data_IF_221263853396
#
_entry.id   IF_221263853396
#
_cell.length_a   1.000
_cell.length_b   1.000
_cell.length_c   1.000
_cell.angle_alpha   90.00
_cell.angle_beta   90.00
_cell.angle_gamma   90.00
#
_symmetry.space_group_name_H-M   'P 1'
#
loop_
_entity.id
_entity.type
_entity.pdbx_description
1 polymer ?
#
# COMPACT_ATOMS: atom_id res chain seq x y z
N UNK A 1 25.57 21.02 19.06
CA UNK A 1 24.71 21.77 19.75
C UNK A 1 23.30 21.81 19.12
N UNK A 2 22.03 20.60 19.80
CA UNK A 2 20.92 20.30 19.16
C UNK A 2 20.33 21.34 19.45
N UNK A 3 19.28 21.91 18.61
CA UNK A 3 18.68 22.67 18.69
C UNK A 3 17.44 22.21 19.06
N UNK A 4 17.14 22.78 20.90
CA UNK A 4 16.31 22.53 21.71
C UNK A 4 14.60 22.69 21.04
N UNK A 5 14.02 21.81 20.41
CA UNK A 5 12.53 22.40 19.68
C UNK A 5 11.44 22.75 21.19
N UNK A 6 11.66 24.14 21.79
CA UNK A 6 11.05 24.91 22.35
C UNK A 6 9.93 25.23 21.66
N UNK A 7 9.77 25.29 20.36
CA UNK A 7 8.01 25.71 19.56
C UNK A 7 7.24 24.29 19.05
N UNK A 8 7.57 23.12 19.40
CA UNK A 8 6.65 22.32 19.02
C UNK A 8 5.43 22.09 19.77
N UNK A 9 3.96 22.39 19.24
CA UNK A 9 3.21 21.99 19.57
C UNK A 9 2.55 20.85 19.07
N UNK A 10 1.80 19.85 20.11
CA UNK A 10 0.95 19.07 19.53
C UNK A 10 0.06 19.47 18.84
N UNK A 11 -0.55 18.54 17.83
CA UNK A 11 -1.41 19.14 17.10
C UNK A 11 -2.97 18.83 17.37
N UNK A 12 -3.05 17.46 18.12
CA UNK A 12 -4.29 16.96 18.74
C UNK A 12 -4.06 15.96 20.11
N UNK A 13 -5.30 15.45 20.13
CA UNK A 13 -4.99 14.60 21.85
C UNK A 13 -5.26 12.92 20.94
N UNK A 14 -4.10 12.33 21.00
CA UNK A 14 -3.95 11.19 20.41
C UNK A 14 -4.98 10.04 20.65
N UNK A 15 -5.70 10.45 21.48
CA UNK A 15 -6.75 9.28 22.08
C UNK A 15 -7.88 9.29 21.33
N UNK A 16 -8.82 8.54 20.11
CA UNK A 16 -9.44 8.76 19.67
C UNK A 16 -10.96 8.68 20.02
N UNK A 17 -10.98 8.35 21.18
CA UNK A 17 -12.24 8.96 22.35
C UNK A 17 -11.70 9.93 22.68
N UNK A 18 -11.36 10.79 22.86
CA UNK A 18 -11.55 12.21 23.14
C UNK A 18 -11.39 12.90 22.36
N UNK A 19 -12.97 13.89 23.06
CA UNK A 19 -13.11 14.96 22.30
C UNK A 19 -11.98 15.79 21.16
N UNK A 20 -11.05 16.46 22.11
CA UNK A 20 -9.79 17.10 21.21
C UNK A 20 -9.18 15.93 20.22
N UNK A 21 -9.88 14.80 19.70
CA UNK A 21 -9.03 13.89 18.67
C UNK A 21 -9.08 14.60 17.31
N UNK A 22 -10.52 14.77 17.58
CA UNK A 22 -10.69 15.88 15.69
C UNK A 22 -10.70 17.43 15.82
N UNK A 23 -11.10 17.71 16.94
CA UNK A 23 -10.94 19.24 17.26
C UNK A 23 -9.14 19.51 16.50
N UNK A 24 -9.55 20.77 16.12
CA UNK A 24 -8.55 21.74 15.57
C UNK A 24 -8.69 22.68 16.64
N UNK A 25 -8.93 22.56 18.27
CA UNK A 25 -9.15 23.83 18.65
C UNK A 25 -7.87 24.05 19.28
N UNK A 26 -7.30 25.55 18.98
CA UNK A 26 -6.54 25.98 19.95
C UNK A 26 -6.85 26.12 21.04
N UNK A 27 -7.31 25.67 22.04
CA UNK A 27 -8.26 25.99 23.49
C UNK A 27 -7.77 24.47 23.61
N UNK A 28 -7.60 23.52 23.46
CA UNK A 28 -7.02 21.91 23.60
C UNK A 28 -6.12 22.13 24.84
N UNK A 29 -6.56 21.52 26.34
CA UNK A 29 -6.10 21.65 27.59
C UNK A 29 -5.18 20.44 27.48
N UNK A 30 -3.68 20.72 27.35
CA UNK A 30 -2.35 19.52 27.62
C UNK A 30 -1.58 20.19 28.52
N UNK A 31 -0.76 19.50 29.28
CA UNK A 31 0.46 19.77 29.62
C UNK A 31 1.71 19.02 29.63
N UNK A 32 2.71 20.00 29.43
CA UNK A 32 3.68 18.97 29.41
C UNK A 32 4.38 18.84 30.10
N UNK A 33 4.89 16.82 30.29
CA UNK A 33 5.34 16.14 31.23
C UNK A 33 6.46 15.48 31.66
N UNK A 34 7.31 16.62 31.26
CA UNK A 34 9.10 16.42 31.51
C UNK A 34 9.21 15.84 30.29
N UNK A 35 10.76 14.62 30.25
CA UNK A 35 11.13 14.42 29.13
C UNK A 35 11.83 12.83 29.20
N UNK A 36 11.56 11.86 28.32
CA UNK A 36 12.43 10.44 28.40
C UNK A 36 13.79 10.40 27.27
N UNK A 37 14.33 9.73 27.89
CA UNK A 37 15.57 9.37 26.95
C UNK A 37 15.71 8.07 26.62
N UNK A 38 16.12 8.17 24.79
CA UNK A 38 15.73 6.70 24.21
C UNK A 38 17.38 6.44 23.45
N UNK A 39 17.82 5.28 22.94
CA UNK A 39 18.90 5.53 22.27
C UNK A 39 19.10 5.89 20.64
N UNK A 40 18.17 5.63 20.12
CA UNK A 40 17.65 5.91 18.75
C UNK A 40 17.57 7.56 18.79
N UNK A 41 18.07 8.11 17.32
CA UNK A 41 17.31 10.15 17.59
C UNK A 41 16.13 10.14 17.19
N UNK A 42 15.26 11.12 17.67
CA UNK A 42 16.12 11.99 18.96
C UNK A 42 16.43 11.35 19.64
N UNK A 43 17.00 11.62 21.00
CA UNK A 43 17.21 11.01 22.38
C UNK A 43 16.69 11.35 23.21
N UNK A 44 16.26 12.70 23.41
CA UNK A 44 16.03 13.82 24.23
C UNK A 44 14.14 13.96 23.66
N UNK A 45 13.32 13.07 24.70
CA UNK A 45 11.60 13.13 23.92
C UNK A 45 10.41 13.84 24.99
N UNK A 46 10.42 15.08 24.59
CA UNK A 46 9.28 15.31 25.17
C UNK A 46 8.08 14.58 25.73
N UNK A 47 7.52 14.62 26.59
CA UNK A 47 5.91 13.92 27.08
C UNK A 47 4.81 15.00 27.45
N UNK A 48 3.83 14.54 27.33
CA UNK A 48 2.62 15.25 27.57
C UNK A 48 1.89 14.86 28.01
N UNK A 49 0.58 15.32 28.60
CA UNK A 49 -0.58 14.65 29.30
C UNK A 49 -2.15 15.37 28.93
N UNK A 50 -3.06 14.80 28.12
CA UNK A 50 -3.79 15.64 27.93
C UNK A 50 -4.71 15.69 29.23
N UNK A 51 -5.27 16.79 29.17
CA UNK A 51 -6.06 17.03 30.53
C UNK A 51 -7.32 16.74 30.84
N UNK A 52 -7.88 16.36 29.58
CA UNK A 52 -9.38 16.57 29.19
C UNK A 52 -9.74 14.83 29.48
N UNK A 53 -9.02 14.10 29.10
CA UNK A 53 -9.14 12.43 28.98
C UNK A 53 -8.04 11.86 29.46
N UNK A 54 -6.70 12.84 30.02
CA UNK A 54 -5.82 11.95 31.05
C UNK A 54 -4.47 10.94 30.41
N UNK A 55 -4.42 11.13 29.35
CA UNK A 55 -3.60 10.29 28.02
C UNK A 55 -2.89 10.93 28.26
N UNK A 56 -1.75 9.68 28.13
CA UNK A 56 0.14 10.31 28.34
C UNK A 56 0.35 9.92 26.66
N UNK A 57 1.33 11.16 26.06
CA UNK A 57 1.78 10.70 25.00
C UNK A 57 2.96 11.90 24.82
N UNK A 58 3.85 11.59 23.36
CA UNK A 58 4.79 12.20 23.57
C UNK A 58 4.97 12.94 22.11
N UNK A 59 5.80 13.69 21.59
CA UNK A 59 6.42 13.80 20.34
C UNK A 59 6.10 12.92 19.55
N UNK A 60 7.00 11.47 20.32
CA UNK A 60 7.42 10.21 18.98
C UNK A 60 5.77 9.73 18.92
N UNK A 61 4.56 9.89 19.37
CA UNK A 61 3.42 9.91 19.61
C UNK A 61 2.94 9.86 17.94
N UNK A 62 3.54 11.40 17.49
CA UNK A 62 2.95 11.90 16.28
C UNK A 62 4.51 11.89 15.23
N UNK A 63 5.75 10.78 15.35
CA UNK A 63 6.62 10.75 14.44
C UNK A 63 6.81 9.36 13.87
N UNK A 64 6.69 9.47 12.61
CA UNK A 64 6.94 7.97 11.75
C UNK A 64 8.21 7.54 12.51
N UNK A 65 8.70 7.92 13.15
CA UNK A 65 9.36 6.61 13.60
C UNK A 65 9.24 6.22 14.97
N UNK A 66 8.02 6.74 15.96
CA UNK A 66 7.16 5.77 16.66
C UNK A 66 7.53 4.13 16.87
N UNK A 67 8.08 3.84 17.98
CA UNK A 67 8.43 2.41 18.28
C UNK A 67 9.24 1.91 17.30
N UNK A 68 10.41 3.07 16.36
CA UNK A 68 11.65 2.17 15.83
C UNK A 68 12.47 1.99 16.74
N UNK A 69 13.99 1.17 16.32
CA UNK A 69 14.64 0.83 17.21
C UNK A 69 15.73 1.60 16.25
N UNK A 70 15.54 1.19 14.39
CA UNK A 70 16.90 1.85 13.99
C UNK A 70 16.09 2.70 12.53
N UNK A 71 15.40 4.11 13.16
CA UNK A 71 14.35 4.72 12.10
C UNK A 71 15.52 5.26 11.05
N UNK A 72 17.02 5.31 10.92
CA UNK A 72 17.36 6.01 9.77
C UNK A 72 17.17 4.77 8.99
N UNK A 73 17.08 4.01 8.82
CA UNK A 73 17.15 3.23 7.47
C UNK A 73 15.91 2.86 7.52
N UNK A 74 15.02 3.40 7.21
CA UNK A 74 13.11 3.48 6.47
C UNK A 74 13.32 4.55 5.47
N UNK A 75 14.33 5.47 5.30
CA UNK A 75 14.35 6.05 3.93
C UNK A 75 15.35 5.39 3.06
N UNK A 76 16.45 4.65 2.81
CA UNK A 76 17.38 3.93 2.48
C UNK A 76 16.37 2.66 1.94
N UNK A 77 15.60 1.69 3.14
CA UNK A 77 15.00 0.80 2.44
C UNK A 77 13.70 1.35 1.51
N UNK A 78 12.87 2.15 1.65
CA UNK A 78 11.92 2.67 0.67
C UNK A 78 12.54 2.96 -0.76
N UNK A 79 13.73 3.51 -0.59
CA UNK A 79 14.26 3.47 -2.17
C UNK A 79 14.80 2.48 -2.81
N UNK A 80 15.31 1.56 -1.58
CA UNK A 80 16.13 0.06 -2.37
C UNK A 80 14.72 -0.73 -2.65
N UNK A 81 13.53 -0.87 -1.60
CA UNK A 81 12.54 -1.39 -2.33
C UNK A 81 11.87 -1.32 -3.54
N UNK A 82 11.78 0.20 -4.37
CA UNK A 82 11.03 0.51 -6.20
C UNK A 82 12.54 0.65 -6.48
N UNK A 83 13.89 0.20 -6.33
CA UNK A 83 15.00 -0.45 -7.07
C UNK A 83 15.40 -1.96 -7.09
N UNK A 84 14.03 -2.43 -7.42
CA UNK A 84 13.98 -3.91 -7.49
C UNK A 84 15.13 -4.93 -6.80
N UNK A 85 15.43 -4.01 -5.32
CA UNK A 85 16.10 -4.90 -4.38
C UNK A 85 15.45 -6.28 -3.30
N UNK A 86 15.58 -7.31 -3.27
CA UNK A 86 14.78 -8.07 -2.50
C UNK A 86 15.42 -7.64 -1.10
N UNK A 87 14.76 -8.07 0.05
CA UNK A 87 14.78 -7.84 1.46
C UNK A 87 16.26 -8.26 1.60
N UNK A 88 17.33 -9.31 1.47
CA UNK A 88 18.14 -10.25 1.78
C UNK A 88 19.26 -9.18 1.45
N UNK A 89 19.09 -9.08 -0.28
CA UNK A 89 19.89 -7.41 -0.67
C UNK A 89 19.95 -6.04 0.18
N UNK A 90 18.82 -6.24 0.04
CA UNK A 90 18.92 -4.40 1.82
C UNK A 90 19.29 -5.12 2.75
N UNK A 91 19.03 -6.04 3.33
CA UNK A 91 19.38 -6.32 4.14
C UNK A 91 21.08 -6.59 4.47
N UNK A 92 21.90 -7.47 3.09
CA UNK A 92 23.36 -6.98 3.07
C UNK A 92 23.85 -5.47 3.16
N UNK A 93 23.13 -4.80 1.89
CA UNK A 93 23.68 -3.39 1.65
C UNK A 93 23.54 -2.13 3.37
N UNK A 94 22.87 -2.60 3.76
CA UNK A 94 22.55 -1.68 5.51
C UNK A 94 22.95 -2.30 6.47
N UNK A 95 23.91 -3.64 6.15
CA UNK A 95 24.18 -4.06 8.16
C UNK A 95 23.05 -4.49 8.64
N UNK A 96 22.27 -5.26 8.29
CA UNK A 96 20.99 -5.56 9.11
C UNK A 96 20.41 -6.83 8.77
N UNK A 97 19.62 -7.32 9.64
CA UNK A 97 18.93 -8.75 9.33
C UNK A 97 17.61 -8.27 8.55
N UNK A 98 17.07 -8.93 7.87
CA UNK A 98 15.95 -9.00 6.31
C UNK A 98 14.64 -9.23 7.20
N UNK A 99 14.88 -9.78 8.75
CA UNK A 99 13.43 -9.31 9.02
C UNK A 99 13.24 -7.95 10.05
N UNK A 100 14.31 -7.73 9.97
CA UNK A 100 14.86 -5.52 10.45
C UNK A 100 14.05 -5.07 9.02
N UNK A 101 14.39 -5.47 7.96
CA UNK A 101 14.11 -4.99 6.41
C UNK A 101 12.53 -5.20 6.17
N UNK A 102 12.15 -6.14 6.90
CA UNK A 102 10.46 -6.83 6.50
C UNK A 102 9.75 -5.97 7.53
N UNK A 103 10.06 -5.60 8.53
CA UNK A 103 9.16 -4.72 9.71
C UNK A 103 9.27 -3.53 9.36
N UNK A 104 10.33 -2.70 8.72
CA UNK A 104 10.19 -1.57 7.99
C UNK A 104 9.63 -1.45 7.04
N UNK A 105 9.87 -2.36 6.12
CA UNK A 105 8.40 -2.72 4.54
C UNK A 105 7.14 -2.50 5.01
N UNK A 106 6.65 -2.98 6.25
CA UNK A 106 5.38 -3.75 6.36
C UNK A 106 4.81 -2.25 7.07
N UNK A 107 5.80 -1.41 8.31
CA UNK A 107 5.21 -0.45 8.54
C UNK A 107 4.93 0.93 7.50
N UNK A 108 6.11 0.90 6.72
CA UNK A 108 6.06 1.90 5.32
C UNK A 108 5.02 1.10 4.30
N UNK A 109 4.54 0.27 4.34
CA UNK A 109 3.41 0.06 3.25
C UNK A 109 2.13 0.35 3.85
N UNK A 110 1.70 0.25 5.37
CA UNK A 110 0.50 0.46 6.29
C UNK A 110 0.85 1.88 6.06
N UNK A 111 1.52 3.21 6.25
CA UNK A 111 1.67 4.52 6.15
C UNK A 111 1.49 4.92 4.62
N UNK A 112 2.19 4.10 3.58
CA UNK A 112 1.28 4.04 2.01
C UNK A 112 -0.38 3.77 2.15
N UNK A 113 -0.70 3.12 2.67
CA UNK A 113 -2.24 2.81 2.55
C UNK A 113 -3.08 4.08 2.94
N UNK A 114 -2.33 4.60 4.24
CA UNK A 114 -3.00 5.71 4.57
C UNK A 114 -3.17 7.09 3.71
N UNK A 115 -1.69 6.93 3.36
CA UNK A 115 -1.36 8.49 2.37
C UNK A 115 -2.43 8.13 1.26
N UNK A 116 -2.24 7.00 0.86
CA UNK A 116 -3.34 6.91 -0.11
C UNK A 116 -4.75 6.75 -0.15
N UNK A 117 -5.17 6.56 0.65
CA UNK A 117 -6.32 6.81 1.14
C UNK A 117 -7.10 7.96 1.18
N UNK A 118 -6.29 9.20 2.14
CA UNK A 118 -6.76 10.41 2.32
C UNK A 118 -6.65 10.80 0.91
N UNK A 119 -5.48 10.52 0.09
CA UNK A 119 -5.58 11.31 -1.20
C UNK A 119 -6.77 11.31 -2.24
N UNK A 120 -6.58 9.89 -2.45
CA UNK A 120 -7.98 9.15 -3.00
C UNK A 120 -9.39 10.03 -2.44
N UNK A 121 -9.67 10.24 -1.40
CA UNK A 121 -10.45 10.82 -0.99
C UNK A 121 -10.89 12.38 -1.55
N UNK A 122 -9.45 12.79 -1.89
CA UNK A 122 -9.51 14.61 -2.52
C UNK A 122 -10.12 13.95 -4.36
N UNK A 123 -10.36 12.77 -4.41
CA UNK A 123 -9.93 12.58 -6.34
C UNK A 123 -11.87 12.77 -6.26
N UNK A 124 -12.40 13.43 -7.02
CA UNK A 124 -14.10 13.32 -7.46
C UNK A 124 -14.50 13.13 -8.89
N UNK A 125 -14.94 12.50 -8.97
CA UNK A 125 -15.39 12.24 -10.64
C UNK A 125 -14.71 12.01 -11.29
N UNK A 126 -13.92 11.10 -11.21
CA UNK A 126 -12.78 10.76 -12.40
C UNK A 126 -13.45 10.22 -13.91
N UNK A 127 -12.93 10.51 -14.75
CA UNK A 127 -13.51 10.87 -16.45
C UNK A 127 -13.23 8.87 -16.56
N UNK A 128 -12.03 8.91 -16.69
CA UNK A 128 -11.98 7.22 -17.34
C UNK A 128 -10.83 6.40 -16.20
N UNK A 129 -10.96 5.74 -16.30
CA UNK A 129 -10.35 4.12 -15.62
C UNK A 129 -9.74 3.38 -16.18
N UNK A 130 -8.53 2.80 -16.04
CA UNK A 130 -8.59 1.26 -16.97
C UNK A 130 -8.18 0.45 -15.67
N UNK A 131 -8.14 -0.76 -15.54
CA UNK A 131 -8.09 -1.87 -14.64
C UNK A 131 -7.47 -2.98 -15.15
N UNK A 132 -6.61 -3.81 -14.80
CA UNK A 132 -6.02 -5.04 -14.87
C UNK A 132 -5.78 -5.93 -13.66
N UNK A 133 -5.15 -6.57 -13.74
CA UNK A 133 -4.37 -8.04 -12.95
C UNK A 133 -3.57 -8.30 -13.21
N UNK A 134 -2.46 -8.75 -12.21
CA UNK A 134 -1.11 -9.33 -12.50
C UNK A 134 -1.19 -10.46 -11.93
N UNK A 135 -0.80 -11.80 -11.78
CA UNK A 135 -0.58 -13.01 -11.26
C UNK A 135 0.89 -12.92 -10.79
N UNK A 136 0.90 -13.20 -9.64
CA UNK A 136 2.12 -13.53 -8.51
C UNK A 136 1.65 -14.50 -7.64
N UNK A 137 2.55 -15.25 -6.90
CA UNK A 137 1.94 -16.65 -5.81
C UNK A 137 3.17 -15.96 -4.36
N UNK A 138 2.40 -16.90 -3.66
CA UNK A 138 2.93 -15.86 -2.01
C UNK A 138 3.02 -18.17 -1.71
N UNK A 139 3.92 -18.34 -0.75
CA UNK A 139 4.95 -19.24 -0.41
C UNK A 139 4.94 -20.52 -1.37
N UNK A 140 4.60 -20.60 -2.60
CA UNK A 140 5.09 -21.75 -3.60
C UNK A 140 4.26 -20.86 -4.63
N UNK A 141 4.08 -21.73 -5.62
CA UNK A 141 3.85 -21.74 -7.05
C UNK A 141 2.65 -22.38 -6.88
N UNK A 142 1.97 -23.21 -6.03
CA UNK A 142 0.95 -23.36 -6.21
C UNK A 142 -0.43 -22.78 -5.38
N UNK A 143 -0.06 -21.59 -4.80
CA UNK A 143 -0.96 -20.36 -4.15
C UNK A 143 -0.67 -19.38 -5.26
N UNK A 144 -0.93 -19.19 -6.39
CA UNK A 144 -1.15 -18.04 -6.88
C UNK A 144 -2.24 -17.16 -6.77
N UNK A 145 -2.12 -15.79 -7.13
CA UNK A 145 -3.24 -15.13 -6.61
C UNK A 145 -3.22 -13.97 -7.87
N UNK A 146 -3.72 -12.71 -7.83
CA UNK A 146 -3.88 -11.69 -8.65
C UNK A 146 -3.57 -10.41 -7.59
N UNK A 147 -2.88 -9.70 -7.99
CA UNK A 147 -3.31 -8.10 -7.73
C UNK A 147 -3.69 -7.38 -8.53
N UNK A 148 -5.12 -7.11 -8.91
CA UNK A 148 -6.11 -6.46 -8.78
C UNK A 148 -5.83 -4.92 -8.56
N UNK A 149 -5.32 -4.43 -10.20
CA UNK A 149 -4.96 -2.36 -9.98
C UNK A 149 -5.87 -1.91 -10.83
N UNK A 150 -6.01 -0.21 -10.31
CA UNK A 150 -6.06 0.63 -11.27
C UNK A 150 -5.75 1.84 -11.30
N UNK A 151 -5.96 2.38 -12.55
CA UNK A 151 -5.30 3.53 -13.03
C UNK A 151 -6.10 4.28 -13.50
N UNK A 152 -6.18 6.10 -13.34
CA UNK A 152 -6.77 7.12 -14.08
C UNK A 152 -5.49 6.76 -15.10
N UNK A 153 -6.42 7.05 -16.33
CA UNK A 153 -6.08 6.66 -17.87
C UNK A 153 -5.23 8.54 -18.36
N UNK A 154 -5.62 9.50 -17.47
CA UNK A 154 -5.70 10.59 -17.75
C UNK A 154 -4.06 10.88 -17.57
N UNK A 155 -3.84 10.33 -16.44
CA UNK A 155 -2.22 11.27 -15.44
C UNK A 155 -1.57 9.75 -15.41
N UNK A 156 -2.10 8.38 -15.37
CA UNK A 156 -1.41 7.61 -15.10
C UNK A 156 -1.12 7.10 -13.78
N UNK A 157 -2.13 8.11 -12.98
CA UNK A 157 -2.06 7.69 -11.73
C UNK A 157 -2.53 6.35 -10.92
N UNK A 158 -1.94 5.64 -10.44
CA UNK A 158 -2.55 4.24 -9.56
C UNK A 158 -3.02 4.73 -8.58
N UNK A 159 -4.47 4.13 -8.74
CA UNK A 159 -5.40 5.16 -7.96
C UNK A 159 -5.82 4.04 -6.58
N UNK A 160 -6.09 2.87 -7.23
CA UNK A 160 -5.97 1.37 -6.10
C UNK A 160 -5.54 0.07 -6.04
N UNK A 161 -5.32 -0.93 -5.49
CA UNK A 161 -5.08 -2.29 -5.32
C UNK A 161 -5.74 -2.97 -4.57
N UNK A 162 -6.06 -4.42 -5.15
CA UNK A 162 -6.53 -5.42 -4.37
C UNK A 162 -6.37 -6.58 -4.24
N UNK A 163 -6.50 -7.53 -3.76
CA UNK A 163 -6.00 -9.41 -3.70
C UNK A 163 -7.31 -10.40 -4.07
N UNK A 164 -6.51 -11.39 -4.96
CA UNK A 164 -7.71 -12.23 -4.89
C UNK A 164 -7.24 -13.66 -5.14
N UNK A 165 -6.83 -14.44 -4.54
CA UNK A 165 -6.67 -16.13 -4.56
C UNK A 165 -7.19 -16.70 -5.69
N UNK A 166 -5.94 -17.65 -6.24
CA UNK A 166 -5.89 -18.25 -7.00
C UNK A 166 -6.34 -19.46 -6.70
N UNK A 167 -6.85 -20.36 -8.30
CA UNK A 167 -6.22 -21.54 -8.28
C UNK A 167 -5.24 -21.82 -9.14
N UNK A 168 -4.31 -22.74 -9.11
CA UNK A 168 -3.36 -22.98 -9.97
C UNK A 168 -3.70 -23.49 -11.26
N UNK A 169 -3.74 -22.92 -12.44
CA UNK A 169 -3.74 -23.33 -13.63
C UNK A 169 -2.47 -23.51 -14.62
N UNK A 170 -2.38 -23.94 -15.93
CA UNK A 170 -1.87 -24.15 -16.85
C UNK A 170 -1.16 -25.13 -17.10
N UNK A 171 0.03 -25.58 -17.49
CA UNK A 171 0.52 -26.74 -17.63
C UNK A 171 1.40 -27.39 -16.52
N UNK A 172 0.76 -28.73 -15.77
CA UNK A 172 1.73 -29.59 -14.58
C UNK A 172 1.75 -30.71 -15.48
N UNK A 173 3.10 -30.95 -14.61
CA UNK A 173 3.65 -32.23 -14.57
C UNK A 173 2.55 -33.48 -13.68
N UNK A 174 2.16 -34.81 -13.86
CA UNK A 174 1.31 -35.65 -13.01
C UNK A 174 1.82 -35.22 -10.99
N UNK A 175 3.40 -35.50 -11.13
CA UNK A 175 3.44 -35.02 -9.69
C UNK A 175 2.94 -33.61 -9.46
N UNK A 176 3.05 -32.67 -10.69
CA UNK A 176 2.73 -31.33 -9.60
C UNK A 176 0.90 -31.25 -9.60
N UNK A 177 0.31 -32.10 -10.60
CA UNK A 177 -0.99 -32.02 -10.29
C UNK A 177 -1.58 -32.95 -8.98
N UNK A 178 -0.88 -34.06 -8.77
CA UNK A 178 -1.17 -34.49 -7.23
C UNK A 178 -0.94 -34.05 -5.97
N UNK A 179 0.43 -33.16 -6.36
CA UNK A 179 0.72 -32.55 -5.04
C UNK A 179 -0.14 -31.02 -4.73
N UNK A 180 -0.96 -30.58 -6.13
CA UNK A 180 -1.58 -29.68 -6.17
C UNK A 180 -3.02 -30.28 -5.23
N UNK A 181 -3.33 -31.21 -5.85
CA UNK A 181 -4.88 -31.73 -5.39
C UNK A 181 -4.73 -31.80 -4.00
N UNK A 182 -3.51 -32.38 -3.14
CA UNK A 182 -3.41 -32.96 -1.73
C UNK A 182 -3.46 -31.49 -0.38
N UNK A 183 -2.72 -30.31 -1.55
CA UNK A 183 -2.44 -29.17 -1.00
C UNK A 183 -4.29 -28.46 -0.50
N UNK A 184 -4.64 -28.46 -1.86
CA UNK A 184 -6.67 -28.17 -1.88
C UNK A 184 -7.45 -29.24 -1.23
N UNK A 185 -6.73 -30.52 -1.15
CA UNK A 185 -7.83 -31.11 0.01
C UNK A 185 -7.01 -30.80 1.47
N UNK A 186 -6.58 -30.80 2.35
CA UNK A 186 -5.59 -30.11 3.68
C UNK A 186 -6.18 -28.69 3.86
N UNK A 187 -5.94 -27.54 2.72
CA UNK A 187 -6.15 -26.55 2.95
C UNK A 187 -7.05 -25.37 2.40
N UNK A 188 -8.00 -26.02 1.29
CA UNK A 188 -8.75 -25.31 0.93
C UNK A 188 -8.20 -24.91 -0.75
N UNK A 189 -9.55 -24.70 -1.43
CA UNK A 189 -9.37 -24.26 -2.81
C UNK A 189 -9.59 -22.80 -2.53
N UNK A 190 -9.11 -21.98 -3.60
CA UNK A 190 -9.44 -20.67 -4.05
C UNK A 190 -10.85 -20.53 -4.36
N UNK A 191 -11.42 -19.47 -3.84
CA UNK A 191 -12.87 -19.33 -4.10
C UNK A 191 -13.05 -19.35 -5.90
N UNK A 192 -14.56 -19.79 -6.45
CA UNK A 192 -14.28 -19.69 -8.23
C UNK A 192 -14.68 -18.11 -8.53
N UNK A 193 -15.17 -17.51 -7.77
CA UNK A 193 -15.50 -15.78 -7.53
C UNK A 193 -14.08 -14.80 -7.08
N UNK A 194 -13.49 -15.39 -6.47
CA UNK A 194 -12.70 -14.78 -5.95
C UNK A 194 -11.81 -13.29 -6.74
N UNK A 195 -11.67 -13.70 -8.25
CA UNK A 195 -11.05 -12.24 -9.01
C UNK A 195 -12.29 -11.33 -9.10
N UNK A 196 -13.52 -11.87 -9.32
CA UNK A 196 -14.74 -10.74 -9.59
C UNK A 196 -15.15 -10.50 -8.23
N UNK A 197 -15.08 -10.98 -7.01
CA UNK A 197 -15.03 -10.30 -5.34
C UNK A 197 -13.68 -9.50 -5.25
N UNK A 198 -12.93 -9.38 -5.76
CA UNK A 198 -11.63 -7.98 -5.77
C UNK A 198 -11.50 -7.22 -6.51
N UNK A 199 -12.10 -7.71 -7.73
CA UNK A 199 -12.49 -6.02 -8.39
C UNK A 199 -13.38 -5.12 -8.05
N UNK A 200 -14.50 -6.20 -7.95
CA UNK A 200 -15.51 -5.69 -6.57
C UNK A 200 -14.92 -4.65 -5.69
N UNK A 201 -14.36 -5.13 -4.99
CA UNK A 201 -13.42 -4.87 -3.60
C UNK A 201 -12.57 -3.25 -4.42
N UNK A 202 -12.11 -3.53 -5.62
CA UNK A 202 -11.24 -2.65 -6.35
C UNK A 202 -11.82 -1.55 -6.64
N UNK A 203 -12.68 -1.34 -7.28
CA UNK A 203 -13.85 -0.32 -7.47
C UNK A 203 -14.77 0.30 -6.77
N UNK A 204 -15.23 -0.49 -5.97
CA UNK A 204 -15.77 0.57 -4.79
C UNK A 204 -15.82 1.63 -4.10
N UNK A 205 -14.33 2.36 -4.05
CA UNK A 205 -14.03 3.19 -3.18
C UNK A 205 -13.68 3.91 -4.49
N UNK A 206 -13.81 3.91 -5.99
CA UNK A 206 -13.32 5.07 -6.67
C UNK A 206 -14.57 5.50 -7.87
N UNK A 207 -14.73 6.71 -7.82
CA UNK A 207 -16.10 7.09 -8.74
C UNK A 207 -15.34 7.71 -10.12
N UNK A 208 -15.81 6.81 -10.83
CA UNK A 208 -15.63 7.08 -12.35
C UNK A 208 -16.60 6.69 -13.33
N UNK A 209 -16.35 7.74 -14.76
CA UNK A 209 -17.76 7.31 -15.74
C UNK A 209 -17.38 6.77 -16.75
N UNK A 210 -16.06 6.20 -16.70
CA UNK A 210 -16.03 5.03 -17.40
C UNK A 210 -14.67 4.17 -17.18
N UNK A 211 -15.13 2.66 -17.31
CA UNK A 211 -13.83 1.83 -17.07
C UNK A 211 -13.69 0.99 -18.62
N UNK A 212 -12.29 1.21 -18.23
CA UNK A 212 -11.40 -0.04 -19.44
C UNK A 212 -10.72 -1.28 -19.14
N UNK A 213 -11.53 -2.35 -19.18
CA UNK A 213 -10.78 -4.10 -19.27
C UNK A 213 -10.06 -4.42 -20.36
N UNK A 214 -9.66 -5.42 -20.20
CA UNK A 214 -9.72 -6.18 -21.35
C UNK A 214 -10.71 -7.48 -21.19
N UNK A 215 -10.69 -8.37 -21.87
CA UNK A 215 -11.83 -9.40 -22.18
C UNK A 215 -12.01 -10.25 -21.02
N UNK A 216 -11.32 -10.28 -19.60
CA UNK A 216 -11.65 -11.27 -18.86
C UNK A 216 -12.86 -11.32 -17.97
N UNK A 217 -13.63 -12.45 -18.45
CA UNK A 217 -14.99 -12.70 -17.92
C UNK A 217 -15.37 -11.88 -16.30
N UNK A 218 -14.13 -11.78 -15.28
CA UNK A 218 -14.94 -11.31 -14.51
C UNK A 218 -15.20 -9.78 -14.10
N UNK A 219 -14.17 -8.68 -15.40
CA UNK A 219 -14.44 -7.96 -15.16
C UNK A 219 -15.93 -7.43 -15.60
N UNK A 220 -16.89 -7.92 -16.78
CA UNK A 220 -18.35 -7.35 -16.94
C UNK A 220 -19.27 -7.85 -15.45
N UNK A 221 -18.66 -8.60 -14.82
CA UNK A 221 -19.24 -9.33 -13.84
C UNK A 221 -19.30 -8.47 -12.63
N UNK A 222 -18.30 -7.98 -11.80
CA UNK A 222 -17.73 -7.33 -11.01
C UNK A 222 -18.50 -5.48 -11.29
N UNK A 223 -18.76 -5.06 -12.29
CA UNK A 223 -18.77 -4.13 -13.03
C UNK A 223 -20.16 -4.18 -12.80
N UNK A 224 -21.32 -4.61 -13.35
CA UNK A 224 -22.74 -4.99 -13.22
C UNK A 224 -22.83 -4.98 -12.12
N UNK A 225 -22.50 -5.60 -11.08
CA UNK A 225 -22.39 -5.46 -9.48
C UNK A 225 -22.49 -4.43 -8.26
N UNK A 226 -22.21 -3.41 -9.54
CA UNK A 226 -21.90 -1.70 -9.12
C UNK A 226 -23.55 -1.16 -8.72
N UNK A 227 -23.56 -0.41 -7.71
CA UNK A 227 -24.74 0.13 -7.01
C UNK A 227 -24.77 1.52 -8.01
N UNK A 228 -24.07 1.37 -8.97
CA UNK A 228 -23.94 2.61 -10.07
C UNK A 228 -24.05 2.74 -11.57
N UNK A 229 -23.86 3.91 -12.12
CA UNK A 229 -24.41 3.46 -13.73
C UNK A 229 -22.71 4.00 -14.23
N UNK A 230 -22.24 2.89 -15.02
CA UNK A 230 -20.62 2.98 -15.47
C UNK A 230 -20.69 2.42 -16.70
N UNK A 231 -20.22 3.19 -17.75
CA UNK A 231 -19.60 2.80 -19.16
C UNK A 231 -18.64 1.98 -19.11
N UNK A 232 -18.89 0.71 -19.75
CA UNK A 232 -17.84 -0.29 -19.71
C UNK A 232 -17.11 -0.74 -20.70
N UNK A 233 -16.18 -0.47 -21.57
CA UNK A 233 -15.41 -0.33 -22.52
C UNK A 233 -14.06 -1.66 -22.70
N UNK A 234 -14.51 -2.26 -23.20
CA UNK A 234 -13.96 -3.95 -23.62
C UNK A 234 -12.89 -4.01 -24.39
N UNK A 235 -11.74 -4.09 -24.07
CA UNK A 235 -10.54 -4.43 -25.12
C UNK A 235 -10.17 -5.64 -25.76
N UNK A 236 -10.27 -5.99 -26.31
CA UNK A 236 -9.83 -7.98 -26.60
C UNK A 236 -8.03 -7.65 -26.21
N UNK A 237 -7.58 -9.07 -25.38
CA UNK A 237 -6.38 -9.29 -24.92
C UNK A 237 -5.61 -9.78 -25.75
N UNK A 238 -5.73 -9.75 -27.01
CA UNK A 238 -4.98 -9.88 -27.97
C UNK A 238 -4.13 -9.19 -28.98
N UNK A 239 -5.14 -7.56 -28.92
CA UNK A 239 -4.46 -6.30 -29.07
C UNK A 239 -2.90 -6.35 -29.01
N UNK A 240 -2.54 -5.57 -30.33
CA UNK A 240 -0.70 -5.52 -29.48
C UNK A 240 -1.18 -4.05 -28.56
N UNK A 241 0.41 -3.72 -27.45
CA UNK A 241 0.32 -3.07 -26.35
C UNK A 241 1.32 -2.43 -27.03
N UNK A 242 0.58 -1.51 -27.10
CA UNK A 242 1.40 -0.27 -27.88
C UNK A 242 0.44 1.34 -27.26
N UNK A 243 1.01 2.07 -27.57
CA UNK A 243 0.56 3.69 -27.09
C UNK A 243 -1.31 3.80 -27.85
N UNK A 244 -1.09 2.92 -29.14
CA UNK A 244 -2.60 3.12 -29.22
C UNK A 244 -3.63 1.68 -28.69
N UNK A 245 -3.13 1.53 -27.67
CA UNK A 245 -4.13 0.54 -27.23
C UNK A 245 -4.91 1.53 -26.32
N UNK A 246 -6.42 1.12 -26.22
CA UNK A 246 -7.39 1.76 -25.03
C UNK A 246 -6.64 1.43 -23.40
N UNK A 247 -5.65 0.01 -23.47
CA UNK A 247 -5.41 -0.37 -22.08
C UNK A 247 -3.97 0.39 -21.67
N UNK A 248 -3.18 1.59 -22.89
CA UNK A 248 -2.04 1.53 -22.52
C UNK A 248 -1.68 1.88 -21.39
N UNK A 249 -2.21 2.74 -20.11
CA UNK A 249 -1.67 3.50 -19.07
C UNK A 249 -1.51 1.96 -18.08
N UNK A 250 -2.85 1.12 -18.25
CA UNK A 250 -2.67 -0.20 -16.91
C UNK A 250 -1.46 -1.05 -17.70
N UNK A 251 -1.10 -1.38 -18.70
CA UNK A 251 -0.20 -1.78 -19.47
C UNK A 251 1.17 -1.59 -18.72
N UNK A 252 1.30 -0.24 -19.36
CA UNK A 252 2.51 0.39 -18.52
C UNK A 252 2.68 0.66 -16.99
N UNK A 253 1.80 0.65 -16.29
CA UNK A 253 1.56 0.73 -14.56
C UNK A 253 1.86 -1.19 -14.01
N UNK A 254 1.50 -1.89 -14.92
CA UNK A 254 2.37 -3.78 -14.92
C UNK A 254 3.72 -4.05 -15.28
N UNK A 255 4.03 -3.04 -16.07
CA UNK A 255 5.68 -2.96 -16.57
C UNK A 255 6.31 -2.31 -15.64
N UNK A 256 5.72 -1.23 -15.09
CA UNK A 256 6.51 -0.68 -13.64
C UNK A 256 6.58 -0.95 -12.53
N UNK A 257 5.67 -2.13 -12.13
CA UNK A 257 5.49 -2.52 -10.93
C UNK A 257 6.44 -3.63 -11.33
N UNK A 258 6.27 -4.52 -12.62
CA UNK A 258 7.24 -5.13 -12.36
C UNK A 258 8.92 -5.25 -12.52
N UNK A 259 9.09 -3.95 -13.17
CA UNK A 259 10.74 -3.42 -13.72
C UNK A 259 10.54 -3.11 -11.81
N UNK A 260 10.43 -2.55 -11.06
CA UNK A 260 10.47 -1.86 -9.62
C UNK A 260 10.36 -2.77 -8.63
N UNK A 261 9.98 -3.65 -8.75
CA UNK A 261 9.80 -4.62 -7.02
C UNK A 261 10.47 -5.68 -7.55
N UNK A 262 11.22 -6.20 -7.06
CA UNK A 262 11.69 -8.04 -7.36
C UNK A 262 10.69 -9.21 -6.88
N UNK A 263 9.88 -8.53 -6.11
CA UNK A 263 8.54 -9.75 -5.95
C UNK A 263 7.79 -9.84 -6.64
N UNK A 264 7.64 -8.85 -7.99
CA UNK A 264 6.66 -8.92 -8.69
C UNK A 264 6.96 -9.18 -10.07
N UNK A 265 8.27 -9.61 -10.04
CA UNK A 265 8.33 -9.95 -11.27
C UNK A 265 8.31 -11.26 -11.82
N UNK A 266 7.83 -11.59 -13.43
CA UNK A 266 7.26 -12.84 -13.58
C UNK A 266 7.74 -14.33 -12.81
N UNK A 267 9.28 -14.05 -13.71
CA UNK A 267 10.59 -15.04 -12.77
C UNK A 267 11.32 -14.70 -11.93
N UNK A 268 10.54 -14.80 -10.80
CA UNK A 268 11.95 -14.20 -9.68
C UNK A 268 11.95 -15.63 -8.57
N UNK A 269 13.00 -15.58 -8.10
CA UNK A 269 13.46 -16.30 -6.56
C UNK A 269 13.05 -15.43 -5.16
N UNK A 270 12.50 -13.88 -5.99
CA UNK A 270 11.97 -13.16 -4.52
C UNK A 270 10.68 -12.95 -4.44
N UNK A 271 10.16 -13.85 -4.92
CA UNK A 271 8.65 -13.57 -4.29
C UNK A 271 8.20 -13.49 -2.84
N UNK A 272 6.97 -12.79 -2.67
CA UNK A 272 6.74 -12.88 -1.29
C UNK A 272 6.47 -14.17 -0.79
N UNK A 273 6.73 -13.87 0.16
CA UNK A 273 6.60 -15.57 0.88
C UNK A 273 5.29 -15.40 1.69
N UNK A 274 4.28 -14.16 2.11
CA UNK A 274 3.91 -14.01 2.59
C UNK A 274 2.63 -12.82 1.73
N UNK A 275 1.85 -13.36 1.22
CA UNK A 275 0.50 -12.13 0.54
C UNK A 275 0.62 -10.64 0.98
N UNK A 276 0.28 -10.59 2.38
CA UNK A 276 0.59 -9.39 3.08
C UNK A 276 1.59 -8.71 2.67
N UNK A 277 3.04 -9.75 2.80
CA UNK A 277 4.16 -8.87 2.63
C UNK A 277 4.40 -8.76 1.03
N UNK A 278 3.68 -8.89 -0.07
CA UNK A 278 3.36 -8.78 -1.27
C UNK A 278 2.68 -7.17 -1.71
N UNK A 279 1.57 -7.38 -0.41
CA UNK A 279 0.28 -6.16 -0.72
C UNK A 279 1.41 -4.46 -0.11
N UNK A 280 1.94 -4.96 1.13
CA UNK A 280 3.09 -3.83 1.69
C UNK A 280 4.04 -3.64 1.05
N UNK A 281 4.43 -4.19 -0.14
CA UNK A 281 5.29 -3.53 -1.01
C UNK A 281 4.84 -2.90 -2.07
N UNK A 282 3.48 -3.34 -2.88
CA UNK A 282 2.84 -2.87 -4.04
C UNK A 282 2.32 -1.42 -3.50
N UNK A 283 1.86 -1.30 -1.67
CA UNK A 283 1.32 0.19 -1.46
C UNK A 283 2.48 1.14 -1.74
N UNK A 284 3.98 0.76 -1.28
CA UNK A 284 4.88 1.45 -1.22
C UNK A 284 5.01 1.97 -3.00
N UNK A 285 5.28 0.84 -3.30
CA UNK A 285 5.54 1.12 -4.99
C UNK A 285 4.06 2.47 -5.60
N UNK A 286 3.53 2.30 -4.94
CA UNK A 286 2.31 3.00 -5.52
C UNK A 286 1.69 4.13 -5.34
N UNK A 287 2.77 4.75 -4.07
CA UNK A 287 2.62 6.00 -3.23
C UNK A 287 4.09 6.06 -4.19
N UNK A 288 5.46 6.06 -4.77
CA UNK A 288 6.43 6.40 -5.32
C UNK A 288 6.23 6.33 -6.71
N UNK A 289 5.06 5.49 -7.30
CA UNK A 289 4.59 5.69 -8.42
C UNK A 289 3.69 7.06 -9.03
N UNK A 290 3.39 7.56 -7.63
CA UNK A 290 2.26 8.44 -8.13
C UNK A 290 2.83 9.66 -7.77
N UNK A 291 3.91 9.93 -6.65
CA UNK A 291 4.48 10.91 -5.90
C UNK A 291 5.84 11.53 -6.15
N UNK A 292 6.48 10.38 -6.37
CA UNK A 292 8.08 10.53 -6.39
C UNK A 292 8.52 10.31 -7.65
N UNK A 293 7.99 9.02 -8.44
CA UNK A 293 8.48 8.91 -9.80
C UNK A 293 8.13 9.77 -10.98
N UNK A 294 8.76 10.53 -11.81
CA UNK A 294 8.24 11.12 -12.97
C UNK A 294 7.14 10.81 -13.87
N UNK A 295 6.33 10.93 -14.30
CA UNK A 295 5.54 10.00 -15.24
C UNK A 295 6.08 9.82 -16.71
N UNK A 296 7.05 10.35 -16.97
CA UNK A 296 8.29 9.88 -18.66
C UNK A 296 9.62 9.97 -17.80
N UNK A 297 10.19 9.37 -18.13
CA UNK A 297 11.92 9.69 -17.94
C UNK A 297 12.67 10.66 -18.45
N UNK A 298 11.57 11.32 -19.89
CA UNK A 298 12.56 12.03 -20.78
C UNK A 298 11.09 13.26 -20.67
N UNK A 299 11.27 14.63 -21.14
CA UNK A 299 9.92 15.38 -21.21
C UNK A 299 9.99 16.11 -19.79
N UNK A 300 8.52 16.14 -19.79
CA UNK A 300 7.75 17.01 -18.42
C UNK A 300 8.25 16.41 -17.10
N UNK A 301 8.46 16.97 -16.20
CA UNK A 301 8.77 16.48 -14.74
C UNK A 301 7.85 16.28 -13.68
N UNK A 302 6.76 16.13 -14.20
CA UNK A 302 5.46 15.61 -13.43
C UNK A 302 5.31 14.65 -13.09
N UNK A 303 4.87 14.19 -11.67
CA UNK A 303 4.52 13.13 -11.30
C UNK A 303 2.86 12.96 -11.84
N UNK A 304 2.20 11.70 -11.87
CA UNK A 304 0.77 11.46 -11.49
C UNK A 304 -0.02 12.31 -10.71
N UNK A 305 0.32 12.61 -9.22
CA UNK A 305 -0.07 13.14 -8.75
C UNK A 305 -0.20 15.02 -8.61
N UNK A 306 1.02 15.58 -9.62
CA UNK A 306 0.70 16.55 -9.76
C UNK A 306 0.00 16.73 -11.07
N UNK A 307 0.25 15.85 -11.66
CA UNK A 307 -1.17 16.07 -13.03
C UNK A 307 -2.50 16.43 -12.51
N UNK A 308 -2.85 15.40 -11.47
CA UNK A 308 -4.04 15.61 -10.77
C UNK A 308 -4.46 16.74 -9.92
N UNK A 309 -3.31 18.29 -9.74
CA UNK A 309 -3.28 18.84 -8.86
C UNK A 309 -2.77 18.43 -7.34
N UNK A 310 -2.98 16.96 -6.91
CA UNK A 310 -2.73 16.74 -5.59
C UNK A 310 -0.98 16.88 -4.79
N UNK A 311 -0.32 17.44 -5.80
CA UNK A 311 1.12 17.83 -5.44
C UNK A 311 1.37 18.61 -6.67
N UNK A 312 2.08 19.89 -5.92
CA UNK A 312 2.67 20.93 -6.46
C UNK A 312 4.67 20.68 -6.95
N UNK A 313 5.43 19.60 -6.52
CA UNK A 313 6.36 19.12 -7.11
C UNK A 313 6.48 17.51 -6.29
N UNK A 314 6.86 17.19 -6.98
CA UNK A 314 7.73 15.41 -6.90
C UNK A 314 8.03 15.49 -5.39
N UNK A 315 8.32 14.60 -4.70
CA UNK A 315 8.34 14.50 -3.36
C UNK A 315 9.41 13.64 -3.42
N UNK A 316 10.37 13.76 -2.20
CA UNK A 316 11.08 12.78 -1.74
C UNK A 316 10.49 11.75 -0.78
N UNK A 317 11.23 10.71 -0.75
CA UNK A 317 10.84 9.75 0.72
C UNK A 317 10.78 10.69 1.53
N UNK A 318 11.36 11.23 2.05
CA UNK A 318 11.46 12.35 3.21
C UNK A 318 9.75 13.43 3.75
N UNK A 319 9.47 13.90 2.44
CA UNK A 319 8.17 14.53 2.36
C UNK A 319 7.42 13.09 2.92
N UNK A 320 7.10 11.71 1.93
CA UNK A 320 5.90 10.40 2.53
C UNK A 320 6.22 10.52 3.85
N UNK A 321 7.73 10.65 4.82
CA UNK A 321 7.55 10.71 6.31
C UNK A 321 7.60 11.85 7.21
N UNK A 322 7.18 12.52 6.78
CA UNK A 322 7.54 13.95 7.09
C UNK A 322 6.11 14.33 7.99
N UNK A 323 4.46 13.56 7.67
CA UNK A 323 3.37 13.51 8.27
C UNK A 323 2.98 12.48 8.73
N UNK A 324 2.95 12.15 10.19
CA UNK A 324 2.18 10.50 10.63
C UNK A 324 0.87 10.66 10.58
N UNK A 325 0.53 9.64 9.93
CA UNK A 325 -1.19 9.96 9.52
C UNK A 325 -1.82 8.74 11.00
N UNK A 326 -2.79 9.06 11.17
CA UNK A 326 -3.15 8.39 12.34
C UNK A 326 -4.39 7.80 11.52
N UNK A 327 -4.73 5.78 11.54
CA UNK A 327 -5.48 4.95 11.54
C UNK A 327 -6.88 5.48 11.86
N UNK A 328 -7.15 6.08 12.62
CA UNK A 328 -8.58 6.51 13.49
C UNK A 328 -8.75 7.73 12.70
N UNK A 329 -8.22 8.29 12.04
CA UNK A 329 -8.44 9.76 11.23
C UNK A 329 -8.61 9.73 9.24
N UNK A 330 -8.43 8.39 9.21
CA UNK A 330 -7.82 8.26 7.75
C UNK A 330 -9.41 7.05 7.29
N UNK A 331 -10.43 7.13 6.57
CA UNK A 331 -11.51 5.93 6.55
C UNK A 331 -10.76 5.04 5.70
N UNK A 332 -10.38 4.19 5.70
CA UNK A 332 -9.84 2.92 4.93
C UNK A 332 -10.84 2.21 4.62
N UNK A 333 -11.25 1.51 3.18
CA UNK A 333 -12.59 0.78 2.75
C UNK A 333 -12.00 -0.37 3.40
N UNK A 334 -13.09 -0.88 3.60
CA UNK A 334 -13.06 -2.73 4.42
C UNK A 334 -11.61 -3.53 3.76
N UNK A 335 -11.05 -3.45 2.41
CA UNK A 335 -10.19 -3.99 1.62
C UNK A 335 -8.88 -3.60 2.54
N UNK A 336 -8.49 -2.76 2.79
CA UNK A 336 -7.61 -1.67 2.73
C UNK A 336 -7.08 -1.56 4.75
N UNK A 337 -8.33 -1.62 5.16
CA UNK A 337 -8.47 -1.66 6.82
C UNK A 337 -8.37 -3.03 7.02
N UNK A 338 -8.35 -4.46 6.71
CA UNK A 338 -7.52 -5.58 6.38
C UNK A 338 -6.10 -6.11 6.16
N UNK A 339 -5.70 -5.27 5.11
CA UNK A 339 -4.21 -4.82 5.03
C UNK A 339 -3.73 -3.93 5.76
N UNK A 340 -3.94 -2.96 6.28
CA UNK A 340 -3.61 -2.19 7.30
C UNK A 340 -3.33 -2.94 8.67
N UNK A 341 -4.51 -3.96 9.12
CA UNK A 341 -3.88 -4.62 10.32
C UNK A 341 -3.31 -5.97 9.83
N UNK A 342 -3.52 -6.15 8.69
CA UNK A 342 -2.24 -7.42 8.50
C UNK A 342 -2.93 -8.72 8.85
N UNK A 343 -4.22 -8.34 8.29
CA UNK A 343 -5.32 -9.59 8.89
C UNK A 343 -5.57 -10.63 7.43
N UNK A 344 -4.37 -10.59 5.75
CA UNK A 344 -4.38 -10.72 5.23
C UNK A 344 -4.04 -12.40 5.13
N UNK A 345 -4.34 -13.47 5.29
CA UNK A 345 -3.61 -14.87 5.65
C UNK A 345 -2.62 -15.81 4.10
N UNK A 346 -1.73 -15.94 5.14
CA UNK A 346 -1.38 -16.91 3.96
C UNK A 346 -1.69 -18.10 4.34
N UNK A 347 -2.10 -19.24 3.68
CA UNK A 347 -2.89 -19.85 4.05
C UNK A 347 -1.86 -20.90 4.16
N UNK A 348 -0.88 -21.28 3.75
CA UNK A 348 0.29 -22.43 4.19
C UNK A 348 1.01 -22.22 4.98
N UNK A 349 0.37 -21.33 6.12
CA UNK A 349 1.67 -20.88 7.16
C UNK A 349 0.29 -21.02 8.21
N UNK A 350 1.13 -21.58 9.29
CA UNK A 350 0.66 -21.85 10.56
C UNK A 350 0.20 -20.33 11.33
N UNK A 351 1.18 -19.45 11.27
CA UNK A 351 0.71 -18.15 12.13
C UNK A 351 1.01 -16.92 11.11
N UNK A 352 0.33 -16.15 11.55
CA UNK A 352 0.20 -15.31 10.78
C UNK A 352 0.17 -13.83 11.95
N UNK A 353 1.17 -12.79 11.18
CA UNK A 353 1.03 -11.88 12.30
C UNK A 353 0.11 -10.74 11.86
N UNK A 354 -0.71 -10.19 12.91
CA UNK A 354 -1.17 -9.23 12.97
C UNK A 354 -1.06 -7.80 12.99
N UNK A 355 -1.55 -6.90 13.22
CA UNK A 355 -1.24 -5.39 13.45
C UNK A 355 -2.23 -4.91 14.65
N UNK A 356 -1.98 -4.70 16.14
CA UNK A 356 -2.63 -4.49 17.11
C UNK A 356 -2.48 -3.46 17.32
N UNK A 357 -1.18 -2.84 17.62
CA UNK A 357 -0.48 -1.87 18.08
C UNK A 357 -1.19 -0.53 17.31
N UNK A 358 -1.51 0.41 18.79
CA UNK A 358 -2.81 1.85 17.87
C UNK A 358 -2.45 2.85 17.52
N UNK A 359 -0.59 3.02 18.21
CA UNK A 359 -0.13 4.00 17.56
C UNK A 359 1.22 3.64 17.05
N UNK A 360 1.37 2.58 16.74
CA UNK A 360 2.23 2.17 15.58
C UNK A 360 1.91 1.92 14.24
N UNK A 361 2.48 2.49 13.23
CA UNK A 361 2.09 1.90 11.90
C UNK A 361 3.15 0.78 11.17
#
# INVERSE_FOLDING_TARGET
>A
MGSTSFGWAPPHCPNPNCHYFNAFSREWPYKRKGFYLRQAAPQRIQRFTCLACKRHFSTQTFSTSYWQKRPKLISCIAKLVVACACNRQIARALGCSPETVARHIARLGRHCLLVQARELQRLSNLEEIAIDGFETFEWSQYFPFHHNVAVDVSSGYFLYHTDSPLRRKGRMRPRQKARRAQLELTLGRAPGRAVEDGVRDLLVPIVSRVIRSDDHRAYPRAIRSLERHVSHHITSSTRRRDKSNPLWEINLLDLVIRHSTAAHKRETIAWAKRRQASIEKLAILQVWRNYIKRRWEKGDRETPAMILGLANRPWRVRDLLKERLFFDRIELSPCWERYYRREVPTTALRVNRTHQLRFAF
#
